data_IF_757960668764
#
_entry.id   IF_757960668764
#
_cell.length_a   1.000
_cell.length_b   1.000
_cell.length_c   1.000
_cell.angle_alpha   90.00
_cell.angle_beta   90.00
_cell.angle_gamma   90.00
#
_symmetry.space_group_name_H-M   'P 1'
#
loop_
_entity.id
_entity.type
_entity.pdbx_description
1 polymer ?
#
# COMPACT_ATOMS: atom_id res chain seq x y z
N UNK A 1 -19.23 -14.13 -11.06
CA UNK A 1 -18.24 -12.74 -11.37
C UNK A 1 -19.03 -11.39 -12.08
N UNK A 2 -18.87 -10.40 -12.34
CA UNK A 2 -19.43 -9.68 -12.63
C UNK A 2 -18.17 -8.13 -12.98
N UNK A 3 -18.36 -7.90 -14.02
CA UNK A 3 -17.28 -6.57 -14.66
C UNK A 3 -17.76 -5.24 -13.25
N UNK A 4 -16.19 -4.93 -13.15
CA UNK A 4 -15.87 -4.31 -11.94
C UNK A 4 -15.84 -2.34 -12.96
N UNK A 5 -16.84 -1.48 -12.78
CA UNK A 5 -16.85 -0.13 -13.29
C UNK A 5 -16.59 0.92 -12.05
N UNK A 6 -15.75 1.65 -12.61
CA UNK A 6 -14.76 2.92 -12.38
C UNK A 6 -13.84 2.57 -10.62
N UNK A 7 -13.14 1.17 -11.10
CA UNK A 7 -12.20 0.57 -10.27
C UNK A 7 -11.17 1.64 -9.65
N UNK A 8 -11.00 2.12 -8.49
CA UNK A 8 -9.80 2.86 -7.78
C UNK A 8 -9.38 2.13 -6.39
N UNK A 9 -8.15 2.71 -6.64
CA UNK A 9 -7.24 1.63 -5.51
C UNK A 9 -6.69 3.22 -5.00
N UNK A 10 -6.54 2.90 -3.46
CA UNK A 10 -5.65 3.47 -2.73
C UNK A 10 -5.15 3.51 -1.71
N UNK A 11 -4.46 4.41 -0.78
CA UNK A 11 -3.93 4.16 0.65
C UNK A 11 -4.66 5.06 1.30
N UNK A 12 -4.46 4.40 2.67
CA UNK A 12 -5.46 5.47 3.87
C UNK A 12 -4.81 5.62 4.87
N UNK A 13 -4.65 6.07 5.94
CA UNK A 13 -4.20 5.94 7.36
C UNK A 13 -5.17 6.71 8.73
N UNK A 14 -4.91 5.81 9.55
CA UNK A 14 -6.02 6.35 10.73
C UNK A 14 -5.58 7.52 11.10
N UNK A 15 -6.54 8.25 11.55
CA UNK A 15 -6.27 10.17 12.14
C UNK A 15 -7.49 9.41 13.41
N UNK A 16 -7.90 8.87 13.43
CA UNK A 16 -8.82 8.21 14.89
C UNK A 16 -9.32 7.25 15.09
N UNK A 17 -8.60 6.47 15.49
CA UNK A 17 -9.77 4.90 15.89
C UNK A 17 -9.82 4.38 14.49
N UNK A 18 -11.41 4.49 14.59
CA UNK A 18 -11.86 3.82 12.81
C UNK A 18 -12.23 4.94 12.21
N UNK A 19 -11.30 6.24 11.78
CA UNK A 19 -11.47 7.39 11.20
C UNK A 19 -10.38 7.16 10.33
N UNK A 20 -10.52 6.67 8.89
CA UNK A 20 -9.77 6.88 7.93
C UNK A 20 -9.41 8.12 6.95
N UNK A 21 -8.74 7.85 6.45
CA UNK A 21 -8.20 9.41 5.61
C UNK A 21 -7.53 8.67 4.46
N UNK A 22 -7.84 8.84 3.25
CA UNK A 22 -7.27 9.16 1.70
C UNK A 22 -5.81 9.71 1.70
N UNK A 23 -4.83 8.72 1.62
CA UNK A 23 -3.67 9.51 1.57
C UNK A 23 -3.87 9.85 -0.75
N UNK A 24 -3.57 8.80 -1.03
CA UNK A 24 -3.11 8.72 -2.71
C UNK A 24 -3.93 7.98 -3.34
N UNK A 25 -5.07 8.08 -3.93
CA UNK A 25 -5.56 6.74 -5.03
C UNK A 25 -5.22 6.85 -6.55
N UNK A 26 -5.88 6.12 -7.30
CA UNK A 26 -5.05 6.11 -8.90
C UNK A 26 -6.66 5.27 -9.23
N UNK A 27 -7.28 5.81 -10.70
CA UNK A 27 -8.20 5.23 -11.39
C UNK A 27 -7.79 4.42 -12.33
N UNK A 28 -8.17 3.06 -11.74
CA UNK A 28 -7.57 1.88 -12.95
C UNK A 28 -9.09 2.01 -13.93
N UNK A 29 -10.20 2.24 -13.35
CA UNK A 29 -11.41 2.06 -14.69
C UNK A 29 -12.15 1.01 -14.45
N UNK A 30 -12.85 1.19 -15.89
CA UNK A 30 -13.39 -0.15 -15.64
C UNK A 30 -12.96 -2.06 -15.81
N UNK A 31 -13.16 -2.63 -15.09
CA UNK A 31 -12.14 -3.91 -15.16
C UNK A 31 -13.32 -5.06 -15.92
N UNK A 32 -13.15 -5.85 -17.10
CA UNK A 32 -13.81 -6.47 -17.37
C UNK A 32 -13.80 -8.07 -16.62
N UNK A 33 -14.62 -8.73 -16.54
CA UNK A 33 -14.74 -9.87 -15.67
C UNK A 33 -14.59 -11.16 -16.36
N UNK A 34 -13.75 -12.21 -15.92
CA UNK A 34 -13.34 -13.73 -16.76
C UNK A 34 -12.16 -13.95 -16.98
N UNK A 35 -10.97 -12.81 -16.29
CA UNK A 35 -9.87 -13.09 -16.62
C UNK A 35 -9.25 -12.27 -15.73
N UNK A 36 -7.79 -12.66 -15.21
CA UNK A 36 -7.22 -11.92 -14.45
C UNK A 36 -6.71 -10.64 -15.45
N UNK A 37 -6.00 -9.65 -15.08
CA UNK A 37 -5.96 -8.30 -15.78
C UNK A 37 -4.91 -7.55 -14.69
N UNK A 38 -3.81 -7.61 -15.81
CA UNK A 38 -2.52 -6.59 -15.42
C UNK A 38 -2.75 -5.19 -15.84
N UNK A 39 -2.55 -4.00 -14.75
CA UNK A 39 -2.33 -2.57 -15.06
C UNK A 39 -1.29 -1.99 -14.85
N UNK A 40 -0.65 -1.24 -16.07
CA UNK A 40 0.61 -0.83 -15.80
C UNK A 40 0.46 0.84 -16.07
N UNK A 41 1.95 1.48 -15.55
CA UNK A 41 1.57 2.89 -15.36
C UNK A 41 0.70 3.64 -14.72
N UNK A 42 0.74 2.94 -13.35
CA UNK A 42 -0.05 3.37 -11.91
C UNK A 42 0.85 3.52 -10.80
N UNK A 43 0.76 4.15 -10.54
CA UNK A 43 1.21 4.37 -8.83
C UNK A 43 0.69 5.37 -7.81
N UNK A 44 0.38 4.89 -6.56
CA UNK A 44 0.13 5.25 -5.84
C UNK A 44 1.12 5.38 -4.11
N UNK A 45 1.19 6.70 -3.15
CA UNK A 45 2.26 6.98 -2.65
C UNK A 45 1.59 6.19 -1.45
N UNK A 46 2.81 5.25 -0.90
CA UNK A 46 2.28 4.39 0.42
C UNK A 46 3.19 5.07 1.08
N UNK A 47 2.96 4.77 2.40
CA UNK A 47 3.88 5.27 4.23
C UNK A 47 3.42 3.91 4.59
N UNK A 48 4.95 3.61 5.53
CA UNK A 48 4.06 2.28 6.80
C UNK A 48 3.45 2.85 7.75
N UNK A 49 2.21 1.85 7.56
CA UNK A 49 1.17 1.87 8.32
C UNK A 49 -0.04 1.78 7.48
N UNK A 50 0.45 2.53 6.29
CA UNK A 50 -1.16 2.78 5.74
C UNK A 50 -1.70 1.42 4.99
N UNK A 51 -3.17 1.23 5.48
CA UNK A 51 -3.90 0.39 4.59
C UNK A 51 -4.37 0.76 2.78
N UNK A 52 -4.72 -0.42 2.56
CA UNK A 52 -4.70 -0.63 0.89
C UNK A 52 -5.90 -0.86 0.68
N UNK A 53 -6.90 -0.13 0.27
CA UNK A 53 -8.52 -0.06 0.23
C UNK A 53 -8.92 0.30 -1.47
N UNK A 54 -9.79 -0.29 -2.11
CA UNK A 54 -10.44 0.22 -2.70
C UNK A 54 -11.97 0.82 -3.11
N UNK A 55 -12.25 1.64 -4.45
CA UNK A 55 -13.44 1.71 -4.63
C UNK A 55 -14.22 1.38 -5.61
N UNK A 56 -15.34 0.95 -6.26
CA UNK A 56 -15.72 0.87 -7.32
C UNK A 56 -17.50 0.92 -7.14
N UNK A 57 -17.65 0.90 -8.33
CA UNK A 57 -19.52 1.24 -8.35
C UNK A 57 -20.59 0.32 -8.74
N UNK A 58 -20.12 -0.65 -9.43
CA UNK A 58 -20.32 -1.75 -9.65
C UNK A 58 -19.52 -3.38 -10.21
N UNK A 59 -19.99 -4.57 -9.52
CA UNK A 59 -19.39 -5.59 -9.74
C UNK A 59 -18.96 -6.27 -8.60
N UNK A 60 -18.37 -7.09 -8.55
CA UNK A 60 -17.84 -7.75 -7.05
C UNK A 60 -15.99 -8.02 -7.23
N UNK A 61 -15.31 -8.18 -6.36
CA UNK A 61 -14.20 -8.49 -5.54
C UNK A 61 -14.13 -9.72 -4.52
N UNK A 62 -13.24 -10.69 -5.39
CA UNK A 62 -13.40 -11.90 -4.33
C UNK A 62 -12.59 -11.89 -2.70
N UNK A 63 -13.69 -12.02 -1.99
CA UNK A 63 -13.03 -12.30 -0.32
C UNK A 63 -13.39 -13.33 0.69
N UNK A 64 -12.34 -13.55 1.30
CA UNK A 64 -12.94 -14.37 2.45
C UNK A 64 -13.08 -13.88 3.32
N UNK A 65 -14.34 -14.26 3.85
CA UNK A 65 -15.42 -13.91 4.91
C UNK A 65 -14.79 -14.75 6.34
N UNK A 66 -14.14 -15.35 6.19
CA UNK A 66 -13.82 -16.27 7.61
C UNK A 66 -12.39 -16.46 8.01
N UNK A 67 -11.52 -16.46 9.31
CA UNK A 67 -10.64 -16.65 9.71
C UNK A 67 -9.40 -15.85 9.33
N UNK A 68 -9.66 -14.36 8.70
CA UNK A 68 -8.97 -13.19 8.90
C UNK A 68 -9.28 -12.01 9.83
N UNK A 69 -8.34 -11.10 9.97
CA UNK A 69 -8.31 -9.84 11.11
C UNK A 69 -9.91 -9.06 10.33
N UNK A 70 -9.94 -8.75 9.40
CA UNK A 70 -11.16 -7.88 8.92
C UNK A 70 -11.00 -7.18 8.11
N UNK A 71 -12.05 -6.08 7.73
CA UNK A 71 -11.47 -5.27 6.45
C UNK A 71 -12.19 -4.03 7.44
N UNK A 72 -11.52 -2.62 6.65
CA UNK A 72 -12.66 -0.61 7.04
C UNK A 72 -13.52 -1.49 6.11
N UNK A 73 -14.50 -1.10 6.41
CA UNK A 73 -15.67 -0.33 5.18
C UNK A 73 -16.34 0.56 5.45
N UNK A 74 -17.29 1.17 4.16
CA UNK A 74 -17.82 2.36 4.22
C UNK A 74 -18.74 1.75 2.95
N UNK A 75 -20.11 2.58 2.88
CA UNK A 75 -21.03 2.56 1.88
C UNK A 75 -20.94 3.73 0.89
N UNK A 76 -20.07 4.80 0.96
CA UNK A 76 -19.73 5.88 0.27
C UNK A 76 -18.41 5.81 -0.41
N UNK A 77 -18.67 6.77 -1.41
CA UNK A 77 -17.08 6.91 -1.99
C UNK A 77 -16.37 7.87 -1.28
N UNK A 78 -15.20 7.36 -0.94
CA UNK A 78 -14.28 8.30 0.56
C UNK A 78 -12.93 7.87 0.00
N UNK A 79 -12.25 7.95 -1.54
CA UNK A 79 -11.42 7.51 -2.42
C UNK A 79 -10.24 8.59 -2.84
N UNK A 80 -11.21 9.89 -2.51
CA UNK A 80 -10.23 11.23 -3.18
C UNK A 80 -8.89 11.74 -2.49
N UNK A 81 -7.95 11.84 -2.46
CA UNK A 81 -6.80 12.22 -1.36
C UNK A 81 -7.41 13.07 -1.02
N UNK A 82 -7.35 13.13 0.59
CA UNK A 82 -7.52 13.89 1.29
C UNK A 82 -9.00 13.52 2.05
N UNK A 83 -9.81 12.71 1.50
CA UNK A 83 -11.09 12.51 2.63
C UNK A 83 -11.06 11.55 3.47
N UNK A 84 -11.85 11.91 4.25
CA UNK A 84 -11.83 11.32 5.42
C UNK A 84 -13.22 10.97 6.76
N UNK A 85 -13.28 9.89 6.45
CA UNK A 85 -14.25 9.11 7.17
C UNK A 85 -14.45 8.30 8.25
N UNK A 86 -15.46 7.91 9.22
CA UNK A 86 -15.44 7.19 9.79
C UNK A 86 -16.28 5.58 9.18
N UNK A 87 -15.11 4.76 9.12
CA UNK A 87 -15.33 3.29 8.67
C UNK A 87 -15.99 2.40 9.75
N UNK A 88 -16.54 1.51 9.34
CA UNK A 88 -17.17 0.62 10.14
C UNK A 88 -16.37 -1.16 9.75
N UNK A 89 -16.25 -1.86 11.04
CA UNK A 89 -15.05 -2.80 11.36
C UNK A 89 -15.72 -3.81 10.97
N UNK A 90 -15.52 -4.83 9.22
CA UNK A 90 -16.28 -5.93 9.12
C UNK A 90 -15.11 -7.03 9.53
N UNK A 91 -15.36 -7.82 10.87
CA UNK A 91 -14.23 -8.39 11.67
C UNK A 91 -14.33 -10.28 10.08
N UNK A 92 -13.54 -10.70 10.53
CA UNK A 92 -13.51 -11.79 9.33
C UNK A 92 -13.17 -11.92 7.99
N UNK A 93 -13.63 -10.59 7.36
CA UNK A 93 -13.19 -10.42 6.10
C UNK A 93 -12.22 -9.89 5.52
N UNK A 94 -11.32 -10.77 4.13
CA UNK A 94 -10.41 -10.13 3.73
C UNK A 94 -10.49 -9.91 2.34
N UNK A 95 -9.34 -9.00 1.59
CA UNK A 95 -9.06 -9.34 0.39
C UNK A 95 -7.49 -9.91 0.50
N UNK A 96 -6.89 -10.57 -0.22
CA UNK A 96 -5.91 -11.25 -0.32
C UNK A 96 -5.00 -9.80 -1.16
N UNK A 97 -4.17 -9.56 -1.03
CA UNK A 97 -3.09 -8.97 -1.60
C UNK A 97 -1.32 -9.14 -1.56
N UNK A 98 -0.95 -9.52 -2.76
CA UNK A 98 0.32 -9.79 -2.92
C UNK A 98 0.98 -8.92 -3.09
N UNK A 99 2.31 -8.28 -2.52
CA UNK A 99 3.23 -6.88 -2.96
C UNK A 99 4.44 -7.46 -2.93
N UNK A 100 5.57 -7.30 -3.41
CA UNK A 100 7.27 -7.08 -3.69
C UNK A 100 7.69 -6.11 -3.97
N UNK A 101 8.65 -5.67 -2.91
CA UNK A 101 9.39 -4.39 -3.47
C UNK A 101 11.03 -4.38 -3.76
N UNK A 102 11.11 -3.38 -4.41
CA UNK A 102 13.01 -3.35 -4.06
C UNK A 102 13.13 -2.04 -3.49
N UNK A 103 13.86 -2.81 -2.00
CA UNK A 103 14.38 -1.49 -1.58
C UNK A 103 16.05 -0.63 -1.84
N UNK A 104 16.03 0.62 -2.46
CA UNK A 104 17.41 1.30 -2.59
C UNK A 104 18.24 0.55 -1.34
N UNK A 105 19.76 -0.24 -1.46
CA UNK A 105 20.52 -0.30 -0.17
C UNK A 105 20.96 0.92 0.23
N UNK A 106 20.52 1.32 1.91
CA UNK A 106 21.59 2.24 2.67
C UNK A 106 22.29 3.18 1.75
N UNK A 107 23.05 4.41 1.46
CA UNK A 107 23.68 4.87 1.51
C UNK A 107 24.98 4.44 1.63
N UNK A 108 26.26 3.84 1.17
CA UNK A 108 27.52 3.32 1.45
C UNK A 108 28.14 4.72 2.78
N UNK A 109 28.21 3.86 3.83
CA UNK A 109 28.35 5.25 5.21
C UNK A 109 30.20 5.52 4.58
N UNK A 110 30.17 6.67 4.21
CA UNK A 110 31.27 7.37 3.90
C UNK A 110 32.01 7.55 5.45
N UNK A 111 32.96 6.27 5.64
CA UNK A 111 33.88 6.91 6.68
C UNK A 111 34.42 8.32 6.19
N UNK A 112 34.50 9.34 7.27
CA UNK A 112 34.72 10.54 6.26
C UNK A 112 36.04 10.93 6.66
N UNK A 113 37.18 10.28 7.79
CA UNK A 113 38.12 10.28 8.44
C UNK A 113 38.96 9.20 8.40
N UNK A 114 39.83 8.75 8.02
CA UNK A 114 41.04 7.87 8.50
C UNK A 114 41.65 8.83 9.58
N UNK A 115 41.31 9.22 10.56
CA UNK A 115 42.33 9.81 11.64
C UNK A 115 43.62 8.66 11.65
N UNK A 116 45.12 9.22 10.98
CA UNK A 116 45.82 8.59 11.47
C UNK A 116 46.31 8.63 12.94
N UNK A 117 45.95 8.08 13.67
CA UNK A 117 46.60 7.90 15.24
C UNK A 117 48.17 7.73 15.08
N UNK A 118 49.08 8.33 15.02
CA UNK A 118 50.48 8.32 14.79
C UNK A 118 50.62 7.00 15.84
N UNK A 119 50.49 5.39 14.81
CA UNK A 119 51.00 4.41 15.53
C UNK A 119 50.57 3.06 14.93
N UNK A 120 49.12 3.55 14.09
CA UNK A 120 48.90 2.59 13.53
C UNK A 120 49.07 2.11 12.76
N UNK A 121 49.17 1.07 12.05
CA UNK A 121 49.85 -0.20 11.30
C UNK A 121 48.50 -0.24 10.42
N UNK A 122 48.13 0.47 9.49
CA UNK A 122 47.14 0.13 8.59
C UNK A 122 47.13 -1.30 7.82
N UNK A 123 46.31 -2.09 8.11
CA UNK A 123 46.15 -3.32 7.39
C UNK A 123 45.06 -2.91 6.44
N UNK A 124 46.05 -2.96 5.05
CA UNK A 124 45.46 -2.81 4.16
C UNK A 124 44.00 -3.95 3.59
N UNK A 125 42.92 -3.68 3.34
CA UNK A 125 42.16 -4.88 2.72
C UNK A 125 42.08 -4.80 1.23
N UNK A 126 42.73 -5.77 0.72
CA UNK A 126 42.30 -5.89 -0.74
C UNK A 126 40.98 -6.09 -1.05
N UNK A 127 39.89 -5.40 -1.97
CA UNK A 127 38.92 -5.78 -2.34
C UNK A 127 39.54 -6.94 -3.73
#
# INVERSE_FOLDING_TARGET
>A
DGNITGLRVGTFYTTNGNTLKCRDSELIGDVEAGAERTFTGLSIAVVEGDYIGCYFTGGYIETDTSGFGGVWYITSEQIDPGDEATYSFLAGDAISLYGYGDFAPPGQPYISRVQRIAGMKTIGVNL
#
